data_IF_195783730396
#
_entry.id   IF_195783730396
#
_cell.length_a   1.000
_cell.length_b   1.000
_cell.length_c   1.000
_cell.angle_alpha   90.00
_cell.angle_beta   90.00
_cell.angle_gamma   90.00
#
_symmetry.space_group_name_H-M   'P 1'
#
loop_
_entity.id
_entity.type
_entity.pdbx_description
1 polymer ?
#
# COMPACT_ATOMS: atom_id res chain seq x y z
N UNK A 1 23.74 12.73 14.90
CA UNK A 1 24.77 12.59 13.79
C UNK A 1 24.23 13.60 12.90
N UNK A 2 25.43 15.17 12.47
CA UNK A 2 25.13 15.71 11.67
C UNK A 2 25.29 15.02 10.36
N UNK A 3 24.44 15.24 9.42
CA UNK A 3 24.82 14.45 8.24
C UNK A 3 24.25 15.59 7.09
N UNK A 4 24.80 15.64 5.71
CA UNK A 4 24.86 16.18 4.65
C UNK A 4 23.65 15.64 3.93
N UNK A 5 22.32 16.65 3.23
CA UNK A 5 21.29 16.11 2.60
C UNK A 5 21.66 16.75 0.99
N UNK A 6 21.16 15.55 0.83
CA UNK A 6 21.13 15.52 -0.89
C UNK A 6 19.70 16.35 -1.46
N UNK A 7 19.19 16.68 -0.71
CA UNK A 7 17.85 16.99 -1.33
C UNK A 7 17.88 19.10 -0.80
N UNK A 8 18.13 18.81 0.23
CA UNK A 8 18.30 20.24 0.50
C UNK A 8 19.45 21.34 0.56
N UNK A 9 20.84 20.12 0.35
CA UNK A 9 22.27 20.88 0.15
C UNK A 9 22.77 21.30 1.67
N UNK A 10 22.00 21.24 3.01
CA UNK A 10 21.91 21.91 4.12
C UNK A 10 22.92 20.21 4.67
N UNK A 11 23.49 20.94 6.32
CA UNK A 11 23.87 19.79 6.80
C UNK A 11 22.24 19.53 7.85
N UNK A 12 22.05 18.26 7.92
CA UNK A 12 21.08 18.13 8.73
C UNK A 12 21.22 16.90 10.07
N UNK A 13 20.66 17.50 10.99
CA UNK A 13 20.84 16.28 12.36
C UNK A 13 19.44 15.72 12.28
N UNK A 14 19.77 13.71 12.27
CA UNK A 14 18.85 12.90 12.56
C UNK A 14 18.60 13.08 14.22
N UNK A 15 17.51 13.95 14.61
CA UNK A 15 17.58 13.79 16.16
C UNK A 15 17.03 12.44 16.75
N UNK A 16 16.57 11.77 15.91
CA UNK A 16 15.85 10.43 16.77
C UNK A 16 16.59 9.31 16.55
N UNK A 17 16.63 8.50 17.19
CA UNK A 17 17.17 7.23 17.30
C UNK A 17 16.02 6.05 17.63
N UNK A 18 14.98 5.69 16.60
CA UNK A 18 14.25 4.99 17.48
C UNK A 18 14.70 3.22 17.89
N UNK A 19 13.55 3.11 19.08
CA UNK A 19 14.27 1.75 19.48
C UNK A 19 12.77 1.19 19.88
N UNK A 20 12.73 -0.43 19.73
CA UNK A 20 11.16 -0.83 20.01
C UNK A 20 11.57 -0.93 21.26
N UNK A 21 9.72 -0.58 21.85
CA UNK A 21 9.54 -0.28 22.97
C UNK A 21 8.36 -1.39 23.44
N UNK A 22 8.75 -2.46 23.88
CA UNK A 22 7.82 -3.33 24.67
C UNK A 22 7.06 -2.75 26.09
N UNK A 23 5.36 -2.81 25.62
CA UNK A 23 4.74 -1.98 26.55
C UNK A 23 3.68 -2.90 27.15
N UNK A 24 3.27 -3.01 28.56
CA UNK A 24 2.46 -4.06 28.89
C UNK A 24 1.03 -3.70 28.88
N UNK A 25 0.45 -2.29 28.74
CA UNK A 25 -0.75 -1.78 28.38
C UNK A 25 -1.05 -1.29 26.88
N UNK A 26 -1.96 -1.12 26.20
CA UNK A 26 -2.33 -0.27 25.21
C UNK A 26 -2.48 1.40 25.43
N UNK A 27 -2.14 2.34 24.18
CA UNK A 27 -2.58 3.66 24.36
C UNK A 27 -3.87 3.20 23.40
N UNK A 28 -5.08 3.38 23.59
CA UNK A 28 -6.25 3.71 23.02
C UNK A 28 -6.61 5.09 22.61
N UNK A 29 -5.71 6.35 22.62
CA UNK A 29 -5.76 7.68 22.69
C UNK A 29 -7.54 8.14 22.91
N UNK A 30 -7.47 7.46 23.65
CA UNK A 30 -9.26 8.03 24.19
C UNK A 30 -9.44 9.27 24.39
N UNK A 31 -8.52 10.24 24.58
CA UNK A 31 -8.58 11.62 24.42
C UNK A 31 -9.18 12.14 23.22
N UNK A 32 -8.23 11.30 22.05
CA UNK A 32 -8.46 12.10 20.41
C UNK A 32 -9.74 11.20 19.89
N UNK A 33 -10.17 9.96 20.59
CA UNK A 33 -10.89 9.07 20.13
C UNK A 33 -12.00 8.78 21.17
N UNK A 34 -12.71 9.58 21.41
CA UNK A 34 -14.19 9.21 22.23
C UNK A 34 -15.23 8.26 21.80
N UNK A 35 -15.39 7.42 22.03
CA UNK A 35 -17.12 6.67 21.81
C UNK A 35 -17.82 7.81 21.97
N UNK A 36 -18.01 8.61 22.74
CA UNK A 36 -19.16 9.83 22.90
C UNK A 36 -18.89 10.97 21.98
N UNK A 37 -18.02 11.71 21.38
CA UNK A 37 -17.71 12.24 20.01
C UNK A 37 -17.17 11.90 19.22
N UNK A 38 -16.76 13.46 18.03
CA UNK A 38 -16.22 12.99 17.02
C UNK A 38 -14.86 12.89 17.67
N UNK A 39 -13.95 12.08 16.52
CA UNK A 39 -12.92 12.70 16.59
C UNK A 39 -12.09 13.75 16.82
N UNK A 40 -10.80 13.71 18.03
CA UNK A 40 -10.60 15.52 17.85
C UNK A 40 -9.35 15.21 17.04
N UNK A 41 -9.10 16.45 16.97
CA UNK A 41 -7.75 16.82 16.01
C UNK A 41 -6.51 17.81 16.66
N UNK A 42 -5.53 17.21 17.10
CA UNK A 42 -4.91 17.71 18.47
C UNK A 42 -3.55 18.61 17.50
N UNK A 43 -4.11 20.22 17.85
CA UNK A 43 -2.93 21.18 17.20
C UNK A 43 -1.67 20.81 18.04
N UNK A 44 -0.49 20.58 17.19
CA UNK A 44 0.91 19.89 17.77
C UNK A 44 1.75 21.26 17.45
N UNK A 45 1.60 22.34 16.51
CA UNK A 45 2.01 23.23 16.10
C UNK A 45 3.24 23.03 15.36
N UNK A 46 4.11 22.03 14.71
CA UNK A 46 4.68 21.50 14.14
C UNK A 46 4.79 21.91 12.73
N UNK A 47 6.31 22.35 12.51
CA UNK A 47 6.09 22.69 10.74
C UNK A 47 6.53 21.69 10.48
N UNK A 48 6.24 21.10 9.10
CA UNK A 48 6.56 19.74 8.60
C UNK A 48 7.28 20.30 6.98
N UNK A 49 8.22 20.68 6.69
CA UNK A 49 8.94 20.98 5.27
C UNK A 49 8.37 20.62 4.74
N UNK A 50 8.20 21.44 2.96
CA UNK A 50 7.85 20.53 2.13
C UNK A 50 9.00 19.77 1.28
N UNK A 51 8.97 18.68 0.89
CA UNK A 51 9.71 17.79 0.16
C UNK A 51 9.23 17.42 -0.94
N UNK A 52 8.61 18.29 -1.88
CA UNK A 52 8.56 17.72 -3.07
C UNK A 52 9.13 16.65 -3.87
N UNK A 53 8.58 15.50 -4.06
CA UNK A 53 9.57 14.44 -4.95
C UNK A 53 9.43 14.93 -6.00
N UNK A 54 10.68 15.09 -7.08
CA UNK A 54 11.25 15.41 -8.45
C UNK A 54 10.46 14.61 -9.90
N UNK A 55 10.02 12.91 -8.64
CA UNK A 55 8.93 12.30 -9.42
C UNK A 55 7.57 11.76 -8.86
N UNK A 56 6.51 12.03 -9.01
CA UNK A 56 5.32 11.48 -8.36
C UNK A 56 4.49 10.32 -9.61
N UNK A 57 4.27 9.05 -8.71
CA UNK A 57 3.55 8.25 -9.30
C UNK A 57 2.23 7.66 -8.92
N UNK A 58 1.07 7.07 -9.36
CA UNK A 58 -0.04 6.58 -8.97
C UNK A 58 0.21 5.02 -8.94
N UNK A 59 -0.02 4.61 -7.72
CA UNK A 59 -0.71 3.29 -7.61
C UNK A 59 -2.01 3.24 -7.28
N UNK A 60 -2.87 2.12 -8.26
CA UNK A 60 -4.02 1.86 -8.49
C UNK A 60 -4.39 0.66 -7.74
N UNK A 61 -5.37 0.75 -6.72
CA UNK A 61 -5.92 -0.20 -5.86
C UNK A 61 -7.19 -1.10 -6.37
N UNK A 62 -7.52 -0.11 -8.11
CA UNK A 62 -9.02 -1.48 -8.49
C UNK A 62 -9.22 -2.44 -7.90
N UNK A 63 -8.39 -3.04 -8.49
CA UNK A 63 -9.09 -5.15 -8.31
C UNK A 63 -8.40 -5.62 -6.62
N UNK A 64 -8.17 -4.92 -5.81
CA UNK A 64 -7.92 -5.19 -4.53
C UNK A 64 -9.23 -4.00 -3.38
N UNK A 65 -9.02 -2.98 -3.69
CA UNK A 65 -9.40 -1.80 -2.65
C UNK A 65 -11.17 -1.79 -3.10
N UNK A 66 -10.94 -1.15 -4.07
CA UNK A 66 -11.56 -0.86 -5.02
C UNK A 66 -12.88 -2.04 -5.19
N UNK A 67 -12.59 -3.11 -5.21
CA UNK A 67 -13.35 -4.46 -5.60
C UNK A 67 -14.20 -4.70 -4.42
N UNK A 68 -13.87 -4.26 -3.14
CA UNK A 68 -14.34 -4.42 -1.99
C UNK A 68 -15.60 -3.30 -1.93
N UNK A 69 -15.78 -2.78 -2.40
CA UNK A 69 -17.11 -1.64 -2.29
C UNK A 69 -18.00 -1.70 -3.31
N UNK A 70 -17.85 -2.36 -4.41
CA UNK A 70 -18.64 -2.90 -5.31
C UNK A 70 -18.90 -4.18 -5.95
N UNK A 71 -19.94 -4.76 -6.74
CA UNK A 71 -20.11 -5.92 -7.16
C UNK A 71 -18.93 -6.60 -7.78
N UNK A 72 -18.97 -7.91 -7.68
CA UNK A 72 -17.26 -8.75 -8.12
C UNK A 72 -17.56 -8.94 -9.28
N UNK A 73 -16.13 -8.39 -9.65
CA UNK A 73 -15.97 -8.46 -11.64
C UNK A 73 -15.59 -9.64 -11.59
N UNK A 74 -15.54 -10.24 -13.24
CA UNK A 74 -15.37 -11.38 -13.90
C UNK A 74 -13.98 -11.02 -14.09
N UNK A 75 -12.94 -12.13 -14.64
CA UNK A 75 -11.97 -12.12 -15.09
C UNK A 75 -12.22 -11.25 -16.38
N UNK A 76 -13.10 -11.22 -17.05
CA UNK A 76 -13.45 -10.32 -18.54
C UNK A 76 -13.01 -8.60 -17.71
N UNK A 77 -13.92 -8.35 -17.15
CA UNK A 77 -14.09 -7.61 -16.68
C UNK A 77 -12.61 -6.53 -15.95
N UNK A 78 -11.93 -7.67 -15.06
CA UNK A 78 -10.76 -7.38 -14.82
C UNK A 78 -9.42 -7.11 -16.17
N UNK A 79 -9.38 -7.96 -16.73
CA UNK A 79 -8.67 -8.11 -18.18
C UNK A 79 -8.97 -6.19 -18.56
N UNK A 80 -10.50 -5.83 -19.08
CA UNK A 80 -10.70 -5.14 -19.80
C UNK A 80 -10.16 -3.98 -19.34
N UNK A 81 -10.29 -3.66 -17.82
CA UNK A 81 -9.67 -2.27 -16.66
C UNK A 81 -8.64 -2.47 -16.77
N UNK A 82 -7.60 -4.00 -16.68
CA UNK A 82 -6.52 -3.19 -17.03
C UNK A 82 -5.92 -2.51 -17.83
N UNK A 83 -6.55 -3.10 -19.23
CA UNK A 83 -6.39 -2.47 -20.42
C UNK A 83 -6.29 -0.98 -20.23
N UNK A 84 -7.27 -0.48 -20.10
CA UNK A 84 -7.93 0.96 -19.74
C UNK A 84 -6.81 1.86 -19.10
N UNK A 85 -6.84 1.14 -17.49
CA UNK A 85 -5.19 1.54 -17.11
C UNK A 85 -4.41 1.87 -17.64
N UNK A 86 -4.01 0.38 -18.18
CA UNK A 86 -2.84 0.82 -18.80
C UNK A 86 -2.50 1.43 -20.01
N UNK A 87 -3.61 2.26 -20.95
CA UNK A 87 -3.86 2.81 -21.99
C UNK A 87 -3.63 4.46 -21.10
N UNK A 88 -3.87 4.32 -19.83
CA UNK A 88 -4.40 5.78 -19.16
C UNK A 88 -2.59 6.06 -18.21
N UNK A 89 -2.31 4.93 -17.84
CA UNK A 89 -0.74 5.06 -17.47
C UNK A 89 -0.20 5.91 -18.61
N UNK A 90 -0.21 5.36 -19.84
CA UNK A 90 1.12 5.72 -21.11
C UNK A 90 3.01 5.02 -20.92
N UNK A 91 3.51 5.46 -21.50
CA UNK A 91 4.79 4.95 -21.82
C UNK A 91 5.28 5.15 -20.49
N UNK A 92 5.07 6.24 -20.00
CA UNK A 92 6.12 7.01 -18.70
C UNK A 92 5.56 6.34 -17.33
N UNK A 93 4.32 5.61 -17.70
CA UNK A 93 3.97 4.84 -16.20
C UNK A 93 3.95 6.03 -14.99
N UNK A 94 2.72 6.42 -15.69
CA UNK A 94 2.16 7.51 -14.73
C UNK A 94 1.20 6.41 -13.50
N UNK A 95 0.59 5.46 -13.73
CA UNK A 95 0.01 4.47 -12.61
C UNK A 95 0.88 3.16 -13.00
N UNK A 96 2.08 3.74 -12.24
CA UNK A 96 3.14 2.79 -11.57
C UNK A 96 2.97 0.78 -11.49
N UNK A 97 2.19 1.25 -10.85
CA UNK A 97 1.54 -0.71 -10.14
C UNK A 97 -0.13 -0.39 -10.21
N UNK A 98 -0.67 -1.58 -10.08
CA UNK A 98 -1.54 -1.91 -9.63
C UNK A 98 -2.08 -3.88 -8.90
N UNK A 99 -2.96 -3.27 -7.71
CA UNK A 99 -2.84 -4.00 -6.76
C UNK A 99 -4.47 -5.31 -7.11
N UNK A 100 -3.39 -6.25 -7.26
CA UNK A 100 -4.78 -7.32 -7.37
C UNK A 100 -5.04 -8.51 -6.10
N UNK A 101 -6.01 -8.65 -5.15
CA UNK A 101 -6.36 -9.98 -4.00
C UNK A 101 -5.91 -11.06 -5.29
N UNK A 102 -5.58 -12.39 -4.38
CA UNK A 102 -4.71 -13.85 -4.42
C UNK A 102 -5.28 -14.83 -4.41
N UNK A 103 -6.30 -14.59 -3.75
CA UNK A 103 -7.07 -15.26 -2.74
C UNK A 103 -7.93 -16.47 -3.39
N UNK A 104 -8.73 -15.83 -4.48
CA UNK A 104 -9.52 -17.12 -5.45
C UNK A 104 -9.62 -17.40 -6.46
N UNK A 105 -9.33 -18.51 -7.08
CA UNK A 105 -9.22 -19.38 -8.47
C UNK A 105 -9.61 -17.86 -9.38
N UNK A 106 -10.62 -17.08 -9.32
CA UNK A 106 -11.11 -16.31 -10.09
C UNK A 106 -9.91 -15.26 -10.14
N UNK A 107 -9.11 -15.02 -8.70
CA UNK A 107 -8.28 -13.54 -8.51
C UNK A 107 -7.01 -13.93 -9.36
N UNK A 108 -6.70 -15.28 -9.30
CA UNK A 108 -5.43 -15.79 -9.91
C UNK A 108 -5.71 -15.65 -11.55
N UNK A 109 -6.90 -16.64 -11.73
CA UNK A 109 -7.21 -16.44 -13.23
C UNK A 109 -7.09 -15.04 -14.20
N UNK A 110 -7.55 -14.41 -13.71
CA UNK A 110 -7.56 -12.60 -13.78
C UNK A 110 -6.15 -12.07 -13.87
N UNK A 111 -4.86 -12.79 -12.82
CA UNK A 111 -3.67 -12.06 -13.06
C UNK A 111 -3.44 -12.97 -13.70
N UNK A 112 -3.42 -13.98 -13.89
CA UNK A 112 -3.05 -14.83 -15.17
C UNK A 112 -2.83 -14.13 -16.43
N UNK A 113 -4.38 -14.03 -16.96
CA UNK A 113 -4.55 -13.14 -17.90
C UNK A 113 -3.94 -12.39 -18.40
N UNK A 114 -4.14 -10.65 -16.85
CA UNK A 114 -3.51 -9.70 -17.22
C UNK A 114 -1.92 -9.38 -17.19
N UNK A 115 -1.01 -10.73 -17.01
CA UNK A 115 0.54 -11.02 -16.95
C UNK A 115 0.93 -11.40 -18.51
N UNK A 116 -0.21 -11.63 -19.49
CA UNK A 116 -0.46 -13.03 -20.46
C UNK A 116 -0.53 -11.29 -21.63
N UNK A 117 -0.77 -10.44 -21.29
CA UNK A 117 -0.96 -9.01 -22.28
C UNK A 117 0.67 -8.67 -22.26
N UNK A 118 1.24 -9.14 -21.49
CA UNK A 118 2.82 -8.77 -21.63
C UNK A 118 3.20 -7.08 -21.44
N UNK A 119 2.05 -6.00 -20.66
CA UNK A 119 1.80 -4.80 -20.41
C UNK A 119 3.06 -4.48 -19.51
N UNK A 120 3.85 -3.36 -19.84
CA UNK A 120 4.89 -2.71 -19.07
C UNK A 120 4.02 -2.14 -17.84
N UNK A 121 3.26 -1.27 -17.87
CA UNK A 121 2.59 -0.72 -17.08
C UNK A 121 1.30 -0.07 -17.13
N UNK A 122 0.33 -0.65 -15.71
CA UNK A 122 0.88 -0.80 -14.45
C UNK A 122 1.49 -2.00 -14.35
N UNK A 123 2.36 -2.54 -12.95
CA UNK A 123 3.22 -3.34 -12.39
C UNK A 123 2.00 -4.14 -12.16
N UNK A 124 2.05 -5.74 -12.14
CA UNK A 124 1.29 -6.35 -11.40
C UNK A 124 2.00 -6.58 -9.93
N UNK A 125 1.32 -6.00 -9.32
CA UNK A 125 1.45 -5.85 -7.49
C UNK A 125 0.63 -6.75 -6.81
N UNK A 126 0.26 -7.34 -5.39
CA UNK A 126 -0.62 -8.46 -4.66
C UNK A 126 -0.64 -7.85 -3.60
N UNK A 127 -1.34 -8.10 -2.78
CA UNK A 127 -1.34 -7.96 -1.06
C UNK A 127 -1.59 -9.23 -0.10
N UNK A 128 -0.47 -9.56 0.56
CA UNK A 128 -0.90 -10.99 1.44
C UNK A 128 -0.28 -10.58 2.53
N UNK A 129 -0.98 -11.56 3.28
CA UNK A 129 -1.04 -11.57 4.52
C UNK A 129 0.48 -12.58 5.55
N UNK A 130 1.32 -11.72 6.28
CA UNK A 130 2.57 -12.64 6.83
C UNK A 130 2.06 -13.55 7.61
N UNK A 131 2.13 -15.07 6.34
CA UNK A 131 1.58 -16.12 6.77
C UNK A 131 2.60 -17.53 5.38
N UNK A 132 3.36 -18.01 5.84
CA UNK A 132 4.14 -18.91 5.29
C UNK A 132 3.24 -19.30 3.45
N UNK A 133 2.28 -19.89 3.68
CA UNK A 133 1.45 -19.95 2.77
C UNK A 133 0.82 -18.87 1.22
N UNK A 134 0.58 -18.13 2.44
CA UNK A 134 0.26 -16.92 1.33
C UNK A 134 1.82 -16.57 0.72
N UNK A 135 2.93 -16.83 1.09
CA UNK A 135 4.48 -16.69 0.54
C UNK A 135 4.30 -17.04 -0.47
N UNK A 136 4.26 -18.99 -0.44
CA UNK A 136 4.25 -19.82 -1.17
C UNK A 136 3.50 -19.90 -2.76
N UNK A 137 1.95 -19.07 -2.18
CA UNK A 137 0.89 -18.76 -3.20
C UNK A 137 1.54 -17.26 -4.20
N UNK A 138 2.12 -16.55 -3.62
CA UNK A 138 2.55 -15.44 -4.86
C UNK A 138 3.83 -15.78 -5.40
N UNK A 139 4.67 -16.59 -4.86
CA UNK A 139 5.93 -17.55 -5.77
C UNK A 139 5.26 -18.13 -6.59
N UNK A 140 4.10 -19.15 -6.53
CA UNK A 140 3.88 -20.41 -7.29
C UNK A 140 2.90 -19.71 -8.60
N UNK A 141 2.07 -18.30 -8.32
CA UNK A 141 2.00 -17.42 -9.21
C UNK A 141 2.81 -17.03 -10.38
N UNK A 142 4.25 -16.72 -9.33
CA UNK A 142 5.43 -16.07 -10.29
C UNK A 142 5.18 -14.75 -10.35
N UNK A 143 4.55 -13.97 -9.33
CA UNK A 143 4.50 -12.35 -8.84
C UNK A 143 5.76 -11.94 -8.39
N UNK A 144 6.36 -10.71 -8.93
CA UNK A 144 7.58 -10.40 -8.98
C UNK A 144 7.76 -9.40 -7.81
N UNK A 145 6.60 -8.74 -7.26
CA UNK A 145 6.38 -7.73 -5.87
C UNK A 145 4.93 -8.11 -5.35
N UNK A 146 4.79 -8.20 -4.03
CA UNK A 146 3.95 -8.42 -3.01
C UNK A 146 4.33 -7.20 -1.88
N UNK A 147 2.44 -6.45 -1.14
CA UNK A 147 2.28 -6.04 -0.20
C UNK A 147 2.18 -7.23 1.11
N UNK A 148 3.04 -6.72 2.05
CA UNK A 148 2.63 -7.17 3.46
C UNK A 148 1.87 -6.52 4.32
N UNK A 149 0.75 -7.32 4.23
CA UNK A 149 -0.12 -6.26 5.51
C UNK A 149 -0.42 -7.19 6.95
N UNK A 150 -0.17 -5.99 7.96
CA UNK A 150 -0.30 -6.63 9.02
C UNK A 150 -1.13 -5.57 9.91
N UNK A 151 -2.07 -5.76 10.79
CA UNK A 151 -2.65 -5.08 11.62
C UNK A 151 -1.50 -4.29 13.27
N UNK A 152 -1.23 -3.05 12.92
CA UNK A 152 -0.51 -2.65 14.30
C UNK A 152 -0.28 -1.51 14.89
N UNK A 153 -2.10 -1.36 15.09
CA UNK A 153 -2.74 -0.21 16.26
C UNK A 153 -2.84 -1.38 17.42
N UNK A 154 -2.37 -0.73 18.81
CA UNK A 154 -2.99 -1.10 19.95
C UNK A 154 -3.87 -1.94 20.21
N UNK A 155 -5.04 -1.66 19.37
CA UNK A 155 -6.29 -2.17 19.56
C UNK A 155 -6.55 -3.90 18.33
N UNK A 156 -5.67 -3.68 17.64
CA UNK A 156 -4.97 -5.52 17.17
C UNK A 156 -4.24 -6.27 18.16
N UNK A 157 -2.96 -5.53 18.61
CA UNK A 157 -2.06 -5.98 19.23
C UNK A 157 -2.57 -6.88 20.91
N UNK A 158 -3.39 -5.70 21.36
CA UNK A 158 -3.48 -5.72 23.01
C UNK A 158 -4.79 -6.76 23.33
N UNK A 159 -5.32 -7.86 22.20
CA UNK A 159 -6.84 -8.51 22.20
C UNK A 159 -6.40 -9.17 23.82
#
# INVERSE_FOLDING_TARGET
MLELSPHTNLLEQKIYKYSLQEVEEPNLYREVYPYTAVPKIPFNHRVVPIGMPEHIYITDTTFRDGQQSQAPYSADHIVELFKLISRLSGENGIIRQTEFFVYSEKDREAISRCMELGLKFPEITTWIRATPNDFKLVRDIGIKETGILVSCSDYHIFK
#
